data_IF_895002508833
#
_entry.id   IF_895002508833
#
_cell.length_a   1.000
_cell.length_b   1.000
_cell.length_c   1.000
_cell.angle_alpha   90.00
_cell.angle_beta   90.00
_cell.angle_gamma   90.00
#
_symmetry.space_group_name_H-M   'P 1'
#
loop_
_entity.id
_entity.type
_entity.pdbx_description
1 polymer ?
#
# COMPACT_ATOMS: atom_id res chain seq x y z
N UNK A 1 15.32 -40.45 -20.41
CA UNK A 1 15.86 -39.61 -19.42
C UNK A 1 15.01 -39.12 -18.38
N UNK A 2 15.77 -38.88 -17.46
CA UNK A 2 14.98 -37.72 -16.19
C UNK A 2 15.27 -36.49 -16.41
N UNK A 3 14.09 -35.90 -16.16
CA UNK A 3 13.70 -34.03 -16.33
C UNK A 3 13.79 -33.74 -14.77
N UNK A 4 14.56 -32.72 -14.72
CA UNK A 4 14.08 -31.74 -13.26
C UNK A 4 13.74 -30.69 -13.44
N UNK A 5 12.66 -29.85 -13.07
CA UNK A 5 12.63 -27.92 -13.30
C UNK A 5 12.63 -27.73 -11.81
N UNK A 6 13.60 -26.71 -11.74
CA UNK A 6 12.93 -26.37 -9.89
C UNK A 6 12.99 -24.63 -10.85
N UNK A 7 12.16 -24.39 -10.00
CA UNK A 7 12.42 -22.48 -9.99
C UNK A 7 11.02 -22.10 -9.20
N UNK A 8 10.79 -20.74 -9.24
CA UNK A 8 9.27 -20.45 -8.16
C UNK A 8 8.32 -19.98 -9.08
N UNK A 9 7.19 -19.69 -8.35
CA UNK A 9 5.92 -19.65 -9.53
C UNK A 9 5.84 -17.82 -9.38
N UNK A 10 5.40 -17.28 -10.28
CA UNK A 10 5.00 -15.99 -10.55
C UNK A 10 3.97 -15.67 -10.91
N UNK A 11 2.49 -16.92 -11.09
CA UNK A 11 1.52 -16.36 -11.81
C UNK A 11 0.86 -17.81 -12.16
N UNK A 12 -0.41 -17.76 -11.41
CA UNK A 12 -1.11 -19.11 -11.88
C UNK A 12 -1.19 -19.63 -13.15
N UNK A 13 -0.71 -18.72 -14.24
CA UNK A 13 -0.86 -19.31 -15.55
C UNK A 13 0.62 -19.33 -16.34
N UNK A 14 1.67 -19.31 -15.41
CA UNK A 14 3.15 -19.50 -15.88
C UNK A 14 3.60 -21.24 -15.94
N UNK A 15 4.63 -20.93 -16.33
CA UNK A 15 5.10 -22.73 -17.59
C UNK A 15 4.94 -23.57 -16.03
N UNK A 16 4.88 -23.15 -14.51
CA UNK A 16 4.93 -24.38 -13.66
C UNK A 16 3.59 -24.46 -13.90
N UNK A 17 2.53 -23.23 -13.86
CA UNK A 17 1.03 -24.10 -13.17
C UNK A 17 0.48 -25.14 -14.44
N UNK A 18 1.18 -24.86 -15.68
CA UNK A 18 0.58 -25.79 -17.01
C UNK A 18 1.46 -26.85 -16.61
N UNK A 19 2.78 -26.92 -16.42
CA UNK A 19 3.06 -28.31 -15.85
C UNK A 19 2.78 -29.42 -14.66
N UNK A 20 2.40 -28.36 -14.12
CA UNK A 20 1.42 -29.17 -12.90
C UNK A 20 -0.27 -29.82 -13.10
N UNK A 21 -0.77 -28.72 -14.02
CA UNK A 21 -2.42 -29.12 -14.28
C UNK A 21 -1.59 -30.20 -15.58
N UNK A 22 -0.57 -30.27 -16.04
CA UNK A 22 -0.34 -31.31 -17.46
C UNK A 22 -0.59 -32.73 -16.80
N UNK A 23 -0.34 -32.67 -15.12
CA UNK A 23 -0.19 -33.90 -14.84
C UNK A 23 1.44 -35.28 -15.09
N UNK A 24 1.77 -34.53 -15.95
CA UNK A 24 2.72 -35.12 -16.42
C UNK A 24 3.68 -35.55 -15.58
N UNK A 25 4.28 -34.58 -14.43
CA UNK A 25 5.45 -34.35 -13.41
C UNK A 25 5.08 -34.77 -11.87
N UNK A 26 5.61 -35.31 -11.43
CA UNK A 26 5.63 -35.48 -9.81
C UNK A 26 6.46 -33.82 -9.06
N UNK A 27 5.33 -33.47 -8.61
CA UNK A 27 5.66 -32.15 -7.73
C UNK A 27 5.71 -32.45 -6.74
N UNK A 28 6.82 -31.35 -6.40
CA UNK A 28 7.48 -31.08 -5.13
C UNK A 28 7.55 -29.41 -4.74
N UNK A 29 6.27 -28.72 -3.71
CA UNK A 29 6.49 -27.75 -3.25
C UNK A 29 6.76 -27.50 -1.85
N UNK A 30 7.84 -26.90 -1.46
CA UNK A 30 8.42 -25.91 -0.60
C UNK A 30 8.59 -24.50 -0.39
N UNK A 31 7.33 -24.30 0.52
CA UNK A 31 6.72 -22.58 0.90
C UNK A 31 7.72 -22.26 2.02
N UNK A 32 7.90 -21.20 2.42
CA UNK A 32 8.32 -20.18 2.96
C UNK A 32 7.65 -20.96 4.98
N UNK A 33 6.64 -21.27 5.17
CA UNK A 33 5.50 -21.46 6.05
C UNK A 33 5.46 -23.03 5.46
N UNK A 34 5.18 -23.39 6.59
CA UNK A 34 4.70 -25.15 7.22
C UNK A 34 3.24 -25.63 5.81
N UNK A 35 2.23 -24.28 6.19
CA UNK A 35 1.26 -24.79 5.21
C UNK A 35 0.91 -23.51 4.06
N UNK A 36 2.00 -22.88 4.08
CA UNK A 36 2.14 -21.72 2.97
C UNK A 36 1.12 -20.58 3.05
N UNK A 37 1.21 -20.55 4.44
CA UNK A 37 0.21 -19.47 4.95
C UNK A 37 0.96 -18.33 5.16
N UNK A 38 0.54 -17.24 5.71
CA UNK A 38 1.00 -15.96 6.27
C UNK A 38 -0.02 -14.54 6.51
N UNK A 39 -0.08 -14.21 7.28
CA UNK A 39 1.12 -14.31 8.88
C UNK A 39 0.22 -15.28 9.37
N UNK A 40 0.98 -15.93 9.97
CA UNK A 40 0.71 -17.81 10.61
C UNK A 40 0.81 -17.03 12.46
N UNK A 41 0.30 -17.97 12.77
CA UNK A 41 -0.23 -17.92 14.48
C UNK A 41 1.94 -18.37 14.99
N UNK A 42 1.84 -17.47 16.42
CA UNK A 42 3.91 -18.05 16.87
C UNK A 42 3.44 -19.39 17.09
N UNK A 43 2.55 -20.24 17.22
CA UNK A 43 2.60 -21.54 17.79
C UNK A 43 2.90 -22.43 16.59
N UNK A 44 2.29 -21.67 15.26
CA UNK A 44 2.74 -23.15 14.17
C UNK A 44 4.21 -22.42 13.25
N UNK A 45 4.34 -21.13 13.84
CA UNK A 45 5.82 -20.43 13.24
C UNK A 45 7.28 -21.44 13.35
N UNK A 46 7.24 -22.49 13.87
CA UNK A 46 8.57 -22.81 13.98
C UNK A 46 8.67 -24.69 12.99
N UNK A 47 7.53 -24.51 12.31
CA UNK A 47 7.61 -25.65 11.64
C UNK A 47 7.54 -25.02 9.68
N UNK A 48 8.91 -24.64 9.16
CA UNK A 48 8.39 -23.49 8.08
C UNK A 48 8.10 -24.44 7.08
N UNK A 49 9.51 -25.92 6.77
CA UNK A 49 9.67 -26.69 5.52
C UNK A 49 9.70 -28.01 6.08
N UNK A 50 9.03 -28.93 5.83
CA UNK A 50 8.97 -30.08 5.74
C UNK A 50 11.01 -30.65 5.80
N UNK A 51 10.91 -31.78 6.83
CA UNK A 51 12.74 -31.77 6.30
C UNK A 51 12.82 -32.93 5.10
N UNK A 52 13.90 -32.02 4.33
CA UNK A 52 14.17 -32.39 3.01
C UNK A 52 14.55 -33.98 3.07
N UNK A 53 14.95 -34.63 1.92
CA UNK A 53 14.60 -36.44 2.52
C UNK A 53 15.94 -36.58 2.85
N UNK A 54 16.92 -36.00 3.54
CA UNK A 54 18.39 -36.06 4.22
C UNK A 54 17.89 -35.57 5.74
N UNK A 55 16.69 -35.30 6.13
CA UNK A 55 16.50 -34.99 7.70
C UNK A 55 17.06 -33.46 7.96
N UNK A 56 17.51 -32.37 6.85
CA UNK A 56 18.06 -31.27 6.85
C UNK A 56 16.52 -30.52 6.40
N UNK A 57 16.29 -29.10 7.68
CA UNK A 57 15.10 -28.50 7.89
C UNK A 57 15.78 -26.91 7.81
N UNK A 58 14.73 -25.75 7.05
CA UNK A 58 15.65 -25.07 6.84
C UNK A 58 14.28 -23.74 7.11
N UNK A 59 14.94 -22.97 8.39
CA UNK A 59 13.80 -22.12 8.97
C UNK A 59 13.91 -21.20 9.02
N UNK A 60 12.90 -20.43 8.74
CA UNK A 60 12.65 -18.59 8.71
C UNK A 60 12.01 -18.26 9.79
N UNK A 61 12.87 -17.09 10.32
CA UNK A 61 11.96 -16.59 12.10
C UNK A 61 10.98 -15.83 11.55
N UNK A 62 10.09 -15.66 12.25
CA UNK A 62 9.01 -15.15 11.79
C UNK A 62 9.07 -13.34 11.65
N UNK A 63 10.10 -13.09 12.57
CA UNK A 63 10.96 -11.55 11.95
C UNK A 63 11.36 -11.60 10.39
N UNK A 64 12.10 -12.75 10.38
CA UNK A 64 12.70 -12.69 8.57
C UNK A 64 11.70 -12.16 7.51
N UNK A 65 10.53 -13.25 7.78
CA UNK A 65 9.56 -13.39 7.17
C UNK A 65 8.30 -12.22 7.23
N UNK A 66 8.46 -11.60 8.23
CA UNK A 66 8.09 -10.15 7.97
C UNK A 66 8.73 -9.31 7.46
N UNK A 67 10.27 -9.16 7.73
CA UNK A 67 10.92 -7.94 6.84
C UNK A 67 10.76 -8.28 5.28
N UNK A 68 10.98 -9.51 4.95
CA UNK A 68 10.46 -9.61 3.35
C UNK A 68 9.09 -9.37 2.81
N UNK A 69 7.91 -9.86 3.93
CA UNK A 69 7.08 -9.24 3.19
C UNK A 69 6.51 -7.79 3.39
N UNK A 70 7.44 -6.74 4.01
CA UNK A 70 7.25 -5.42 4.18
C UNK A 70 8.67 -5.02 2.87
N UNK A 71 9.78 -5.74 2.65
CA UNK A 71 10.34 -5.33 0.72
C UNK A 71 9.50 -6.27 -0.72
N UNK A 72 9.54 -6.97 -0.07
CA UNK A 72 8.28 -7.67 -1.42
C UNK A 72 7.12 -7.16 -1.75
N UNK A 73 6.26 -6.70 -0.58
CA UNK A 73 4.39 -6.97 -1.03
C UNK A 73 4.36 -8.50 -0.94
N UNK A 74 2.70 -8.10 -0.64
CA UNK A 74 1.99 -9.37 -0.55
C UNK A 74 1.92 -10.47 -1.76
N UNK A 75 2.15 -9.81 -3.14
CA UNK A 75 1.64 -10.31 -4.05
C UNK A 75 3.09 -11.47 -4.64
N UNK A 76 4.44 -10.75 -4.08
CA UNK A 76 5.56 -11.17 -4.87
C UNK A 76 6.09 -12.32 -3.70
N UNK A 77 5.47 -11.88 -2.11
CA UNK A 77 5.69 -12.83 -1.06
C UNK A 77 4.73 -14.11 -1.41
N UNK A 78 3.70 -13.71 -1.73
CA UNK A 78 2.82 -14.94 -2.14
C UNK A 78 3.51 -15.85 -3.37
N UNK A 79 3.35 -15.36 -3.85
CA UNK A 79 4.03 -16.03 -5.53
C UNK A 79 5.01 -16.73 -4.63
N UNK A 80 6.73 -16.06 -4.50
CA UNK A 80 8.16 -16.59 -4.71
C UNK A 80 8.40 -17.26 -2.87
N UNK A 81 7.53 -16.55 -1.80
CA UNK A 81 7.98 -17.40 -0.58
C UNK A 81 6.67 -18.41 -0.11
N UNK A 82 5.61 -18.24 -0.90
CA UNK A 82 4.38 -19.27 -0.24
C UNK A 82 4.25 -20.25 -1.11
N UNK A 83 4.95 -20.04 -2.79
CA UNK A 83 4.42 -20.95 -3.76
C UNK A 83 2.95 -21.04 -4.08
N UNK A 84 2.68 -19.76 -4.10
CA UNK A 84 0.89 -20.04 -4.10
C UNK A 84 0.53 -18.55 -4.39
N UNK A 85 0.75 -18.52 -6.10
CA UNK A 85 0.13 -17.36 -6.86
C UNK A 85 -1.41 -16.56 -6.88
N UNK A 86 -2.04 -18.20 -6.52
CA UNK A 86 -3.39 -17.77 -6.11
C UNK A 86 -4.34 -17.10 -5.02
N UNK A 87 -3.90 -17.38 -4.00
CA UNK A 87 -4.24 -16.19 -2.99
C UNK A 87 -3.60 -14.70 -2.98
N UNK A 88 -2.65 -14.88 -4.26
CA UNK A 88 -2.66 -13.36 -4.27
C UNK A 88 -3.67 -12.44 -4.63
N UNK A 89 -4.22 -12.81 -5.59
CA UNK A 89 -5.24 -12.18 -6.40
C UNK A 89 -6.73 -12.22 -5.70
N UNK A 90 -7.43 -12.52 -4.79
CA UNK A 90 -8.26 -12.64 -3.82
C UNK A 90 -8.80 -12.12 -3.21
N UNK A 91 -7.72 -10.94 -2.17
CA UNK A 91 -8.38 -10.16 -1.61
C UNK A 91 -6.97 -8.78 -1.57
N UNK A 92 -7.21 -8.05 -2.48
CA UNK A 92 -6.42 -6.80 -2.03
C UNK A 92 -6.00 -6.33 -0.50
N UNK A 93 -6.82 -6.07 0.10
CA UNK A 93 -6.90 -5.01 1.62
C UNK A 93 -8.39 -6.11 2.01
N UNK A 94 -8.10 -6.05 3.13
CA UNK A 94 -9.50 -6.90 4.34
C UNK A 94 -9.93 -5.79 5.14
N UNK A 95 -10.87 -5.65 4.97
CA UNK A 95 -11.86 -5.09 5.74
C UNK A 95 -11.64 -5.31 7.44
N UNK A 96 -11.21 -6.12 8.16
CA UNK A 96 -10.60 -6.61 9.08
C UNK A 96 -9.43 -5.62 9.82
N UNK A 97 -8.52 -5.61 8.69
CA UNK A 97 -7.37 -4.58 8.97
C UNK A 97 -7.72 -3.29 9.12
N UNK A 98 -8.96 -2.93 8.79
CA UNK A 98 -9.40 -1.09 8.86
C UNK A 98 -9.35 -1.48 10.74
N UNK A 99 -8.73 -0.32 11.62
CA UNK A 99 -8.23 0.36 12.87
C UNK A 99 -9.36 1.74 12.94
N UNK A 100 -9.89 2.04 14.38
CA UNK A 100 -10.23 3.28 14.11
C UNK A 100 -9.75 3.42 15.39
N UNK A 101 -9.47 5.14 15.91
CA UNK A 101 -9.19 5.84 16.72
C UNK A 101 -10.88 6.53 17.18
N UNK A 102 -10.80 7.25 18.90
CA UNK A 102 -11.27 7.51 19.00
C UNK A 102 -11.15 8.79 19.84
N UNK A 103 -10.42 8.66 19.89
CA UNK A 103 -9.64 10.46 20.53
C UNK A 103 -8.51 10.68 20.02
N UNK A 104 -8.38 12.52 19.39
CA UNK A 104 -7.82 12.74 18.58
C UNK A 104 -6.14 12.89 19.22
N UNK A 105 -5.79 12.03 18.45
CA UNK A 105 -4.00 11.89 19.14
C UNK A 105 -3.26 13.30 18.51
N UNK A 106 -2.32 13.71 18.98
CA UNK A 106 -1.01 14.82 18.58
C UNK A 106 -0.60 14.12 17.70
N UNK A 107 -0.28 14.78 16.25
CA UNK A 107 0.14 14.98 15.55
C UNK A 107 0.41 15.69 14.91
N UNK A 108 1.73 15.68 13.66
CA UNK A 108 2.07 16.20 12.80
C UNK A 108 1.51 15.89 11.19
N UNK A 109 0.42 16.99 11.00
CA UNK A 109 -0.58 16.74 9.91
C UNK A 109 -0.14 17.40 8.32
N UNK A 110 -0.25 16.29 7.14
CA UNK A 110 0.22 16.50 5.86
C UNK A 110 -1.02 16.48 5.10
N UNK A 111 -1.54 17.22 3.94
CA UNK A 111 -2.37 16.70 3.05
C UNK A 111 -1.23 16.22 1.67
N UNK A 112 -2.34 15.72 0.93
CA UNK A 112 -2.13 14.85 0.01
C UNK A 112 -3.17 15.23 -0.95
N UNK A 113 -2.78 15.89 -2.17
CA UNK A 113 -3.68 16.27 -3.41
C UNK A 113 -3.19 15.45 -5.08
N UNK A 114 -4.12 14.54 -5.06
CA UNK A 114 -4.34 13.76 -6.27
C UNK A 114 -5.39 15.05 -7.16
N UNK A 115 -4.77 16.17 -7.70
CA UNK A 115 -5.95 16.38 -8.28
C UNK A 115 -6.66 16.00 -9.67
N UNK A 116 -7.69 16.39 -9.99
CA UNK A 116 -8.30 16.13 -11.51
C UNK A 116 -8.26 16.86 -12.34
N UNK A 117 -7.97 16.55 -13.77
CA UNK A 117 -7.61 17.49 -15.06
C UNK A 117 -8.24 18.64 -15.06
N UNK A 118 -9.70 17.88 -15.24
CA UNK A 118 -11.24 19.37 -14.86
C UNK A 118 -12.32 18.76 -14.21
N UNK A 119 -13.26 19.48 -14.12
CA UNK A 119 -14.47 19.69 -12.93
C UNK A 119 -16.07 18.94 -14.12
N UNK A 120 -15.29 18.57 -15.50
CA UNK A 120 -16.37 18.24 -15.91
C UNK A 120 -17.40 16.95 -15.41
N UNK A 121 -18.96 16.99 -15.63
CA UNK A 121 -18.98 15.69 -15.42
C UNK A 121 -18.79 13.94 -15.16
N UNK A 122 -17.99 13.83 -16.32
CA UNK A 122 -17.44 12.63 -16.51
C UNK A 122 -15.95 12.62 -16.07
N UNK A 123 -15.14 13.22 -15.74
CA UNK A 123 -14.12 13.83 -15.24
C UNK A 123 -13.90 13.01 -13.92
N UNK A 124 -12.14 12.53 -13.66
CA UNK A 124 -11.91 12.14 -12.45
C UNK A 124 -12.24 13.06 -11.37
N UNK A 125 -11.86 12.50 -10.20
CA UNK A 125 -12.69 13.54 -8.94
C UNK A 125 -11.25 14.07 -8.86
N UNK A 126 -11.11 15.20 -7.95
CA UNK A 126 -9.77 15.41 -7.46
C UNK A 126 -10.24 15.01 -5.66
N UNK A 127 -9.39 14.18 -5.11
CA UNK A 127 -8.64 13.56 -3.64
C UNK A 127 -8.02 14.79 -2.92
N UNK A 128 -8.41 14.96 -1.75
CA UNK A 128 -7.20 15.43 -0.54
C UNK A 128 -7.53 14.48 0.63
N UNK A 129 -6.42 14.23 1.01
CA UNK A 129 -6.38 13.11 2.39
C UNK A 129 -5.09 14.13 3.37
N UNK A 130 -6.23 15.08 4.34
CA UNK A 130 -5.36 14.81 5.79
C UNK A 130 -4.96 13.77 6.60
N UNK A 131 -3.59 13.42 6.61
CA UNK A 131 -2.88 12.60 7.59
C UNK A 131 -2.08 12.97 8.41
N UNK A 132 -2.73 12.82 9.90
CA UNK A 132 -1.84 12.56 11.06
C UNK A 132 -0.56 11.60 11.14
N UNK A 133 0.97 12.27 11.38
CA UNK A 133 1.70 11.25 11.82
C UNK A 133 1.68 11.44 13.61
N UNK A 134 1.79 10.25 13.82
CA UNK A 134 2.08 10.41 15.22
C UNK A 134 3.21 9.51 15.54
N UNK A 135 3.46 9.49 16.73
CA UNK A 135 4.77 9.02 17.21
C UNK A 135 4.82 7.20 16.65
N UNK A 136 5.64 7.05 17.21
CA UNK A 136 6.15 5.11 16.32
C UNK A 136 5.56 4.83 15.09
N UNK A 137 5.55 6.02 14.21
CA UNK A 137 5.36 5.74 12.57
C UNK A 137 3.94 5.23 12.78
N UNK A 138 3.14 5.16 13.29
CA UNK A 138 1.28 5.65 13.25
C UNK A 138 0.75 6.86 12.42
N UNK A 139 -0.39 6.30 11.01
CA UNK A 139 -1.02 6.71 10.70
C UNK A 139 -2.29 7.50 10.91
N UNK A 140 -2.72 8.73 10.67
CA UNK A 140 -4.19 8.86 11.44
C UNK A 140 -5.00 9.59 10.37
N UNK A 141 -6.34 9.42 10.00
CA UNK A 141 -6.78 9.47 8.50
C UNK A 141 -7.55 10.65 9.25
N UNK A 142 -7.33 11.70 8.75
CA UNK A 142 -7.89 13.16 9.65
C UNK A 142 -9.32 13.52 9.02
N UNK A 143 -9.39 13.90 7.62
CA UNK A 143 -10.18 13.94 6.83
C UNK A 143 -9.83 13.91 5.43
N UNK A 144 -11.08 13.93 4.48
CA UNK A 144 -10.89 13.42 3.00
C UNK A 144 -11.74 14.21 2.73
N UNK A 145 -11.57 15.12 1.31
CA UNK A 145 -12.26 15.80 0.31
C UNK A 145 -12.17 15.05 -0.87
N UNK A 146 -12.92 13.83 -1.34
CA UNK A 146 -13.45 13.56 -2.47
C UNK A 146 -14.94 14.28 -3.44
N UNK A 147 -14.32 15.09 -4.59
CA UNK A 147 -15.14 16.30 -5.25
C UNK A 147 -14.92 16.34 -6.76
N UNK A 148 -16.00 16.97 -7.88
CA UNK A 148 -15.29 17.50 -8.88
C UNK A 148 -15.07 18.85 -9.07
N UNK A 149 -14.08 19.61 -8.47
CA UNK A 149 -13.33 20.98 -8.31
C UNK A 149 -12.77 21.31 -9.25
N UNK A 150 -12.78 22.72 -9.91
CA UNK A 150 -12.64 23.33 -10.37
C UNK A 150 -11.40 24.14 -9.98
N UNK A 151 -10.44 25.07 -10.61
CA UNK A 151 -9.70 25.22 -9.71
C UNK A 151 -9.49 25.83 -8.13
N UNK A 152 -10.36 27.14 -8.70
CA UNK A 152 -10.93 28.15 -7.65
C UNK A 152 -11.59 27.25 -5.91
N UNK A 153 -12.56 26.27 -6.49
CA UNK A 153 -12.98 25.73 -5.27
C UNK A 153 -11.83 24.95 -5.19
N UNK A 154 -10.47 24.00 -5.88
CA UNK A 154 -9.32 23.32 -5.01
C UNK A 154 -8.75 24.02 -4.28
N UNK A 155 -8.55 25.54 -4.63
CA UNK A 155 -7.85 25.92 -3.39
C UNK A 155 -9.02 26.41 -2.23
N UNK A 156 -10.20 26.74 -2.20
CA UNK A 156 -10.72 26.63 -1.55
C UNK A 156 -11.08 25.98 -0.46
N UNK A 157 -11.09 24.76 -1.12
CA UNK A 157 -10.95 23.32 -0.19
C UNK A 157 -9.88 22.87 0.51
N UNK A 158 -8.57 23.09 -0.25
CA UNK A 158 -7.52 23.05 0.24
C UNK A 158 -6.84 24.22 1.49
N UNK A 159 -7.59 25.36 1.37
CA UNK A 159 -6.49 26.66 2.02
C UNK A 159 -7.82 26.15 3.16
N UNK A 160 -8.86 25.97 3.37
CA UNK A 160 -9.39 25.60 4.31
C UNK A 160 -9.34 24.38 5.26
N UNK A 161 -8.64 23.41 4.64
CA UNK A 161 -7.97 22.49 5.38
C UNK A 161 -6.87 22.61 5.94
N UNK A 162 -5.63 23.20 4.92
CA UNK A 162 -4.72 23.78 5.82
C UNK A 162 -4.54 24.45 7.38
N UNK A 163 -5.98 25.34 7.30
CA UNK A 163 -6.00 25.90 8.44
C UNK A 163 -7.27 25.01 9.71
N UNK A 164 -7.75 24.67 9.40
CA UNK A 164 -8.16 23.51 9.83
C UNK A 164 -7.53 22.92 11.03
N UNK A 165 -6.50 22.11 10.13
CA UNK A 165 -5.78 21.31 10.55
C UNK A 165 -4.48 21.55 11.05
N UNK A 166 -3.73 23.30 11.01
CA UNK A 166 -2.72 23.56 10.90
C UNK A 166 -1.43 23.02 10.35
N UNK A 167 -1.93 23.10 8.39
CA UNK A 167 -1.11 21.77 7.94
C UNK A 167 0.37 22.84 7.39
N UNK A 168 1.55 22.55 7.14
CA UNK A 168 2.69 23.23 7.18
C UNK A 168 3.34 22.80 5.36
N UNK A 169 2.93 21.69 5.19
CA UNK A 169 3.29 20.99 3.98
C UNK A 169 2.14 20.25 3.09
N UNK A 170 1.87 19.91 2.09
CA UNK A 170 1.07 19.76 1.21
C UNK A 170 1.58 18.96 -0.44
N UNK A 171 1.30 17.60 0.42
CA UNK A 171 2.16 16.91 -1.45
C UNK A 171 0.96 16.68 -2.45
N UNK A 172 1.42 17.22 -3.40
CA UNK A 172 0.68 17.29 -4.60
C UNK A 172 1.25 17.21 -5.64
N UNK A 173 -0.10 16.44 -6.43
CA UNK A 173 0.50 15.20 -7.52
C UNK A 173 0.86 15.94 -8.85
N UNK A 174 1.53 15.98 -9.39
CA UNK A 174 2.48 16.42 -10.47
C UNK A 174 2.01 16.88 -11.80
N UNK A 175 0.93 15.58 -12.38
CA UNK A 175 0.81 15.44 -13.36
C UNK A 175 -0.33 16.37 -14.02
N UNK A 176 0.83 17.09 -14.78
CA UNK A 176 -0.01 18.38 -15.84
C UNK A 176 -0.19 19.71 -15.06
N UNK A 177 0.23 19.93 -13.72
CA UNK A 177 -0.09 20.82 -12.87
C UNK A 177 0.87 22.27 -12.38
N UNK A 178 1.61 22.34 -12.90
CA UNK A 178 2.15 23.31 -12.70
C UNK A 178 1.60 25.13 -12.45
N UNK A 179 0.75 25.14 -14.01
CA UNK A 179 -0.30 26.24 -13.49
C UNK A 179 -1.02 26.48 -12.08
N UNK A 180 -1.09 24.87 -11.52
CA UNK A 180 -2.27 25.10 -10.62
C UNK A 180 -1.24 25.28 -9.06
N UNK A 181 0.09 25.13 -9.23
CA UNK A 181 0.96 25.57 -8.07
C UNK A 181 0.94 26.49 -7.99
N UNK A 182 0.77 27.19 -9.54
CA UNK A 182 1.80 28.50 -9.35
C UNK A 182 0.54 30.33 -8.53
N UNK A 183 -0.83 29.64 -9.36
CA UNK A 183 -1.95 29.85 -8.82
C UNK A 183 -1.92 29.26 -7.37
N UNK A 184 -2.12 28.55 -7.00
CA UNK A 184 -1.97 28.46 -5.30
C UNK A 184 -1.03 29.25 -4.31
N UNK A 185 0.22 29.46 -5.18
CA UNK A 185 1.16 30.38 -4.54
C UNK A 185 0.69 31.95 -4.76
N UNK A 186 0.29 32.22 -5.78
CA UNK A 186 -0.52 33.86 -5.84
C UNK A 186 -1.45 33.86 -4.56
N UNK A 187 -2.23 33.10 -4.73
CA UNK A 187 -3.11 33.12 -3.78
C UNK A 187 -2.67 32.99 -2.46
N UNK A 188 -1.93 32.11 -1.96
CA UNK A 188 -1.49 32.10 -0.54
C UNK A 188 -0.37 33.86 -0.46
N UNK A 189 -0.31 34.46 -1.45
CA UNK A 189 0.41 35.69 -1.14
C UNK A 189 -0.65 36.81 -0.96
N UNK A 190 -1.79 36.44 -1.44
CA UNK A 190 -2.93 37.49 -1.13
C UNK A 190 -3.73 37.49 -0.36
N UNK A 191 -4.00 35.90 0.76
CA UNK A 191 -4.77 35.71 1.62
C UNK A 191 -3.74 35.75 2.79
N UNK A 192 -2.69 35.69 2.73
CA UNK A 192 -1.94 35.55 3.84
C UNK A 192 -1.17 34.23 4.50
N UNK A 193 -1.62 33.13 3.72
CA UNK A 193 -1.92 31.79 4.18
C UNK A 193 -0.61 31.42 3.68
N UNK A 194 0.44 30.75 4.70
CA UNK A 194 1.55 29.93 4.25
C UNK A 194 2.27 28.73 4.35
N UNK A 195 1.96 27.74 3.22
CA UNK A 195 2.36 26.58 3.59
C UNK A 195 3.36 26.26 2.39
N UNK A 196 4.38 24.90 2.34
CA UNK A 196 5.40 24.25 1.35
C UNK A 196 4.03 23.28 0.40
N UNK A 197 3.89 23.86 -0.57
CA UNK A 197 3.23 22.59 -1.56
C UNK A 197 4.70 22.25 -2.17
N UNK A 198 4.93 20.39 -2.29
CA UNK A 198 5.86 19.59 -2.38
C UNK A 198 5.26 18.92 -3.72
N UNK A 199 5.80 18.99 -4.83
CA UNK A 199 5.36 18.04 -5.82
C UNK A 199 5.90 16.89 -5.69
N UNK A 200 4.86 15.68 -6.02
CA UNK A 200 5.57 14.57 -6.21
C UNK A 200 4.67 13.52 -7.03
N UNK A 201 5.56 12.56 -7.97
CA UNK A 201 4.96 11.87 -8.68
C UNK A 201 6.10 11.58 -9.31
N UNK A 202 6.03 10.49 -10.47
CA UNK A 202 7.35 10.13 -11.46
C UNK A 202 7.91 8.90 -10.83
N UNK A 203 7.55 7.75 -9.97
CA UNK A 203 7.68 6.88 -9.66
C UNK A 203 7.66 5.51 -10.65
N UNK A 204 8.49 4.82 -10.43
CA UNK A 204 8.50 3.67 -11.77
C UNK A 204 7.22 2.29 -11.19
N UNK A 205 7.00 2.91 -10.38
CA UNK A 205 5.94 1.84 -9.31
C UNK A 205 4.98 2.08 -10.08
N UNK A 206 3.78 0.97 -11.32
CA UNK A 206 2.56 1.56 -10.89
C UNK A 206 1.69 1.47 -10.11
N UNK A 207 0.17 1.85 -10.69
CA UNK A 207 -0.39 2.65 -9.77
C UNK A 207 -1.09 1.43 -8.55
N UNK A 208 -1.22 -0.02 -9.35
CA UNK A 208 -1.67 -1.02 -8.43
C UNK A 208 -0.28 -1.27 -7.38
N UNK A 209 1.26 -1.32 -7.56
CA UNK A 209 2.18 -1.37 -6.77
C UNK A 209 2.10 -0.59 -5.52
N UNK A 210 1.95 0.76 -6.20
CA UNK A 210 2.18 2.08 -4.91
C UNK A 210 0.76 1.42 -4.02
N UNK A 211 -0.43 1.08 -4.19
CA UNK A 211 -1.24 0.78 -3.45
C UNK A 211 -1.20 -0.33 -2.46
N UNK A 212 -0.61 -1.39 -2.89
CA UNK A 212 -0.05 -2.58 -2.57
C UNK A 212 1.04 -2.65 -1.57
N UNK A 213 1.70 -1.53 -1.47
CA UNK A 213 2.79 -1.02 -0.54
C UNK A 213 2.34 -0.50 0.89
N UNK A 214 0.78 -0.02 0.76
CA UNK A 214 -0.08 0.11 2.12
C UNK A 214 -0.02 -1.27 2.58
N UNK A 215 -0.35 -2.04 2.31
CA UNK A 215 -0.93 -3.08 2.93
C UNK A 215 -0.43 -3.81 4.05
N UNK A 216 1.15 -3.84 4.94
CA UNK A 216 1.68 -4.21 5.69
C UNK A 216 1.37 -2.92 6.29
N UNK A 217 1.27 -2.00 6.12
CA UNK A 217 0.45 -0.62 7.26
C UNK A 217 -0.59 -1.06 7.04
N UNK A 218 -1.57 -1.06 6.88
CA UNK A 218 -3.24 -1.98 7.13
C UNK A 218 -3.14 -2.72 8.32
N UNK A 219 -1.96 -4.14 7.58
CA UNK A 219 -2.27 -5.50 8.43
C UNK A 219 -1.77 -5.45 9.97
N UNK A 220 -0.74 -4.36 10.08
CA UNK A 220 -0.04 -3.73 11.16
C UNK A 220 -0.89 -3.04 12.11
N UNK A 221 -2.18 -2.76 11.68
CA UNK A 221 -3.08 -2.04 12.24
C UNK A 221 -2.00 -0.62 12.53
N UNK A 222 -1.38 -0.07 11.82
CA UNK A 222 -0.79 1.24 11.44
C UNK A 222 -1.53 2.51 10.83
N UNK A 223 -2.29 2.35 9.89
CA UNK A 223 -2.91 3.22 9.95
C UNK A 223 -4.75 3.30 10.49
N UNK A 224 -5.17 4.46 11.07
CA UNK A 224 -6.51 4.29 11.54
C UNK A 224 -7.00 5.36 11.02
N UNK A 225 -8.45 4.81 11.39
CA UNK A 225 -9.24 6.18 10.69
C UNK A 225 -10.32 6.37 11.66
N UNK A 226 -10.98 7.75 11.81
CA UNK A 226 -11.53 8.45 12.41
C UNK A 226 -13.35 7.70 12.76
N UNK A 227 -13.72 7.00 14.40
CA UNK A 227 -14.58 6.52 14.81
C UNK A 227 -15.27 7.51 14.47
N UNK A 228 -16.30 7.52 13.60
CA UNK A 228 -17.43 8.47 13.45
C UNK A 228 -18.48 8.59 14.96
#
# INVERSE_FOLDING_TARGET
ARFRIVGTRYHHADLYGKLIESGNYKVFCYPATHNGEFPYKPESATDNIPPMGDGVSVYYSQEYLWEKFKEMGRDVFSTQMLMNPTKASERTFDIDWIKYYEESPQTRNYIFVDPASSAKKDSSYTVMWVVGVGSRGYFYIRDCVRDRLNLAERKDKLFGLVEKWNVRKVYYEKYSMQADIEYMQEKMREEGLYFTIIPVGGTHLSKDERILALQPLFMEGRILFPKS
#
